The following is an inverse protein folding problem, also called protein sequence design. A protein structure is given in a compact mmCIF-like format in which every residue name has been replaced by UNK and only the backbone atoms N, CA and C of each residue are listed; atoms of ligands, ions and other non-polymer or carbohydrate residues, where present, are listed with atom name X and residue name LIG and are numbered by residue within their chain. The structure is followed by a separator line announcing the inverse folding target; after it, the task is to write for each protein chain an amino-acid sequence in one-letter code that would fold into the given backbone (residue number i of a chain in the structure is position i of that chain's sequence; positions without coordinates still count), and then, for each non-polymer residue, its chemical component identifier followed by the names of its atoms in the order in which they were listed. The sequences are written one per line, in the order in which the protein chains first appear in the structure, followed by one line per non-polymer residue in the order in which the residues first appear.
data_IF_856061533980
#
_entry.id   IF_856061533980
#
_cell.length_a   1.000
_cell.length_b   1.000
_cell.length_c   1.000
_cell.angle_alpha   90.00
_cell.angle_beta   90.00
_cell.angle_gamma   90.00
#
_symmetry.space_group_name_H-M   'P 1'
#
loop_
_entity.id
_entity.type
_entity.pdbx_description
1 polymer ?
#
# COMPACT_ATOMS: atom_id res chain seq x y z
N UNK A 1 -41.32 -39.30 -27.95
CA UNK A 1 -40.69 -39.55 -29.08
C UNK A 1 -39.99 -38.49 -30.02
N UNK A 2 -38.66 -38.32 -30.05
CA UNK A 2 -37.32 -39.59 -29.60
C UNK A 2 -36.65 -38.65 -29.47
N UNK A 3 -35.44 -39.26 -29.08
CA UNK A 3 -33.97 -39.01 -28.41
C UNK A 3 -32.76 -38.70 -29.60
N UNK A 4 -31.86 -38.43 -29.14
CA UNK A 4 -30.59 -38.48 -30.11
C UNK A 4 -29.37 -38.28 -29.29
N UNK A 5 -29.02 -39.45 -28.63
CA UNK A 5 -27.86 -39.39 -28.46
C UNK A 5 -26.87 -39.59 -29.06
N UNK A 6 -25.28 -38.94 -29.40
CA UNK A 6 -24.37 -39.73 -30.59
C UNK A 6 -23.16 -39.74 -29.64
N UNK A 7 -22.38 -40.57 -29.07
CA UNK A 7 -20.94 -40.71 -28.28
C UNK A 7 -20.35 -40.85 -29.00
N UNK A 8 -19.07 -40.59 -28.47
CA UNK A 8 -17.29 -41.07 -28.92
C UNK A 8 -16.72 -40.93 -30.06
N UNK A 9 -15.84 -40.56 -30.26
CA UNK A 9 -14.59 -40.94 -30.95
C UNK A 9 -13.29 -40.60 -29.79
N UNK A 10 -12.96 -40.86 -28.67
CA UNK A 10 -11.21 -41.00 -28.16
C UNK A 10 -10.43 -41.75 -29.50
N UNK A 11 -9.16 -40.85 -29.80
CA UNK A 11 -7.94 -41.43 -30.18
C UNK A 11 -7.12 -40.54 -29.62
N UNK A 12 -5.80 -41.43 -28.89
CA UNK A 12 -4.60 -40.80 -28.36
C UNK A 12 -3.48 -41.56 -28.32
N UNK A 13 -2.73 -40.67 -28.41
CA UNK A 13 -1.19 -40.52 -28.12
C UNK A 13 -0.49 -39.82 -27.30
N UNK A 14 -0.32 -39.60 -25.92
CA UNK A 14 0.76 -40.43 -24.93
C UNK A 14 1.66 -38.90 -25.19
N UNK A 15 1.88 -38.48 -24.04
CA UNK A 15 2.76 -39.05 -22.50
C UNK A 15 3.94 -37.89 -21.53
N UNK A 16 4.06 -38.43 -20.78
CA UNK A 16 4.21 -38.22 -19.78
C UNK A 16 3.36 -37.57 -18.69
N UNK A 17 3.05 -37.95 -17.38
CA UNK A 17 3.83 -38.85 -16.32
C UNK A 17 4.04 -38.23 -15.00
N UNK A 18 2.94 -38.72 -14.14
CA UNK A 18 3.20 -38.65 -12.42
C UNK A 18 3.77 -37.61 -12.33
N UNK A 19 3.31 -37.39 -10.89
CA UNK A 19 2.30 -38.48 -10.15
C UNK A 19 1.61 -37.73 -8.61
N UNK A 20 0.75 -38.25 -8.31
CA UNK A 20 -0.35 -38.57 -7.16
C UNK A 20 -0.02 -37.94 -5.74
N UNK A 21 -0.10 -37.81 -5.00
CA UNK A 21 -1.61 -37.94 -4.68
C UNK A 21 -2.27 -36.78 -3.14
N UNK A 22 -3.84 -37.46 -3.74
CA UNK A 22 -4.61 -37.01 -3.22
C UNK A 22 -4.63 -36.89 -1.58
N UNK A 23 -5.24 -36.87 -0.38
CA UNK A 23 -6.17 -37.11 0.54
C UNK A 23 -6.44 -37.81 1.06
N UNK A 24 -7.40 -37.83 2.03
CA UNK A 24 -8.76 -38.56 2.26
C UNK A 24 -8.85 -38.85 3.69
N UNK A 25 -9.67 -38.46 4.81
CA UNK A 25 -9.59 -38.55 6.33
C UNK A 25 -10.25 -39.91 6.54
N UNK A 26 -10.37 -40.25 7.85
CA UNK A 26 -11.85 -41.12 8.45
C UNK A 26 -11.29 -40.86 10.05
N UNK A 27 -12.28 -40.79 10.76
CA UNK A 27 -12.89 -40.83 12.29
C UNK A 27 -12.56 -41.98 12.84
N UNK A 28 -11.61 -42.31 13.59
CA UNK A 28 -12.31 -42.96 14.78
C UNK A 28 -11.61 -43.25 15.98
N UNK A 29 -12.15 -43.09 17.60
CA UNK A 29 -12.22 -43.70 18.45
C UNK A 29 -10.87 -43.20 19.67
N UNK A 30 -11.13 -42.44 20.42
CA UNK A 30 -11.08 -43.16 22.06
C UNK A 30 -9.68 -43.34 23.01
N UNK A 31 -10.09 -42.45 23.96
CA UNK A 31 -9.16 -43.19 24.73
C UNK A 31 -7.64 -42.22 25.30
N UNK A 32 -7.68 -41.39 26.38
CA UNK A 32 -7.26 -41.69 27.60
C UNK A 32 -5.38 -40.73 27.84
N UNK A 33 -5.21 -40.34 29.16
CA UNK A 33 -4.38 -40.26 29.85
C UNK A 33 -3.17 -41.47 30.14
N UNK A 34 -1.91 -41.11 30.17
CA UNK A 34 -1.48 -40.82 31.25
C UNK A 34 0.40 -40.74 31.10
N UNK A 35 0.68 -39.77 32.25
CA UNK A 35 2.07 -39.19 32.78
C UNK A 35 2.96 -40.10 32.63
N UNK A 36 4.06 -39.56 32.55
CA UNK A 36 5.56 -40.57 32.56
C UNK A 36 6.48 -39.94 32.87
N UNK A 37 7.13 -38.88 33.44
CA UNK A 37 8.31 -38.38 34.66
C UNK A 37 9.90 -39.46 34.10
N UNK A 38 10.77 -38.26 33.71
CA UNK A 38 11.87 -38.72 34.28
C UNK A 38 13.02 -39.89 34.39
N UNK A 39 14.27 -39.78 33.99
CA UNK A 39 14.97 -39.61 35.03
C UNK A 39 16.60 -39.55 34.22
N UNK A 40 17.57 -38.73 34.38
CA UNK A 40 19.03 -38.69 34.98
C UNK A 40 19.81 -39.34 34.22
N UNK A 41 21.16 -38.80 34.33
CA UNK A 41 21.75 -37.99 34.36
C UNK A 41 23.71 -37.74 34.44
N UNK A 42 24.12 -37.00 34.48
CA UNK A 42 25.82 -37.08 34.84
C UNK A 42 26.00 -35.99 34.80
N UNK A 43 26.79 -35.62 36.27
CA UNK A 43 27.30 -34.29 36.72
C UNK A 43 28.78 -34.20 36.65
N UNK A 44 29.57 -33.08 36.47
CA UNK A 44 30.32 -32.69 37.54
C UNK A 44 31.77 -31.66 37.04
N UNK A 45 31.66 -30.99 38.10
CA UNK A 45 32.51 -29.90 38.13
C UNK A 45 33.88 -30.35 38.62
N UNK A 46 34.95 -29.12 39.03
CA UNK A 46 35.26 -27.61 38.92
C UNK A 46 36.32 -27.00 38.65
N UNK A 47 36.89 -25.80 38.97
CA UNK A 47 38.27 -25.28 38.31
C UNK A 47 38.18 -23.62 38.91
N UNK A 48 37.92 -23.51 39.98
CA UNK A 48 38.35 -22.38 40.62
C UNK A 48 38.87 -20.82 40.29
N UNK A 49 38.35 -19.64 41.09
CA UNK A 49 38.58 -18.15 41.27
C UNK A 49 39.39 -17.46 40.71
N UNK A 50 38.72 -16.00 41.44
CA UNK A 50 39.51 -15.16 41.70
C UNK A 50 40.22 -13.72 40.72
N UNK A 51 39.89 -12.41 40.88
CA UNK A 51 38.68 -11.69 42.35
C UNK A 51 39.03 -10.04 41.41
N UNK A 52 37.92 -9.56 41.87
CA UNK A 52 37.92 -7.69 42.01
C UNK A 52 37.53 -7.19 40.35
N UNK A 53 36.64 -6.14 40.44
CA UNK A 53 35.80 -5.18 41.30
C UNK A 53 35.41 -4.06 40.63
N UNK A 54 34.40 -3.54 41.53
CA UNK A 54 33.67 -2.40 41.18
C UNK A 54 33.36 -1.60 39.96
N UNK A 55 32.37 -1.38 39.61
CA UNK A 55 31.21 0.06 39.56
C UNK A 55 31.68 1.03 39.12
N UNK A 56 30.77 0.85 37.96
CA UNK A 56 30.79 2.47 36.96
C UNK A 56 29.48 2.25 36.33
N UNK A 57 28.38 3.35 36.87
CA UNK A 57 27.50 3.78 36.06
C UNK A 57 27.86 4.39 34.88
N UNK A 58 26.99 3.81 34.11
CA UNK A 58 27.13 4.53 32.23
C UNK A 58 26.55 4.40 31.13
N UNK A 59 25.24 4.61 31.23
CA UNK A 59 25.04 5.37 29.87
C UNK A 59 25.63 3.86 28.74
N UNK A 60 24.95 3.12 27.99
CA UNK A 60 25.11 2.10 26.97
C UNK A 60 24.07 1.09 26.59
N UNK A 61 22.83 1.60 26.42
CA UNK A 61 21.58 0.79 25.95
C UNK A 61 20.86 1.72 25.50
N UNK A 62 21.33 2.37 24.06
CA UNK A 62 20.42 3.14 23.52
C UNK A 62 20.81 3.34 21.80
N UNK A 63 20.69 1.91 21.62
CA UNK A 63 21.03 2.07 19.66
C UNK A 63 20.53 1.06 19.37
N UNK A 64 19.51 -0.11 19.99
CA UNK A 64 19.72 -1.40 19.79
C UNK A 64 17.80 -1.24 19.37
N UNK A 65 17.34 -0.35 19.71
CA UNK A 65 15.43 -0.47 19.36
C UNK A 65 14.93 0.66 18.68
N UNK A 66 16.50 1.24 17.99
CA UNK A 66 15.97 2.36 16.74
C UNK A 66 15.61 1.52 15.46
N UNK A 67 15.48 0.56 15.32
CA UNK A 67 15.13 -0.04 13.94
C UNK A 67 13.98 0.51 13.88
N UNK A 68 13.40 1.36 13.82
CA UNK A 68 12.25 1.94 13.36
C UNK A 68 11.66 1.78 11.70
N UNK A 69 11.37 0.88 12.13
CA UNK A 69 10.48 0.53 10.39
C UNK A 69 10.08 1.55 10.09
N UNK A 70 9.84 2.37 8.53
CA UNK A 70 8.93 3.61 8.81
C UNK A 70 7.53 3.07 8.74
N UNK A 71 6.85 3.57 9.73
CA UNK A 71 5.51 2.64 10.27
C UNK A 71 5.98 2.08 11.71
N UNK A 72 6.40 2.74 12.28
CA UNK A 72 6.54 1.91 13.92
C UNK A 72 5.85 0.92 14.55
N UNK A 73 6.03 -0.03 14.41
CA UNK A 73 5.24 -1.42 14.96
C UNK A 73 5.47 -1.24 16.19
N UNK A 74 4.33 -0.74 17.36
CA UNK A 74 4.92 -0.43 18.94
C UNK A 74 3.60 -0.02 19.58
N UNK A 75 3.43 -0.17 20.49
CA UNK A 75 2.52 0.89 21.34
C UNK A 75 2.25 2.12 21.75
N UNK A 76 1.18 3.00 20.99
CA UNK A 76 1.07 4.47 21.52
C UNK A 76 0.36 4.76 22.50
N UNK A 77 0.57 5.56 23.50
CA UNK A 77 -0.08 6.71 23.83
C UNK A 77 -0.19 7.93 23.66
N UNK A 78 -1.74 8.15 23.29
CA UNK A 78 -1.88 9.57 22.95
C UNK A 78 -2.35 10.56 23.69
N UNK A 79 -1.64 11.75 23.53
CA UNK A 79 -1.89 12.89 24.40
C UNK A 79 -2.05 14.13 23.67
N UNK A 80 -3.52 14.98 23.90
CA UNK A 80 -3.55 16.27 23.53
C UNK A 80 -4.21 16.99 23.94
N UNK A 81 -4.10 18.53 24.02
CA UNK A 81 -4.57 19.63 25.01
C UNK A 81 -5.21 20.78 23.50
N UNK A 82 -6.64 21.07 24.04
CA UNK A 82 -7.32 22.34 23.25
C UNK A 82 -7.63 21.77 22.06
N UNK A 83 -8.02 20.61 22.01
CA UNK A 83 -9.46 20.13 20.53
C UNK A 83 -10.54 20.18 21.34
N UNK A 84 -11.11 20.90 20.05
CA UNK A 84 -12.60 21.12 19.64
C UNK A 84 -13.35 19.54 20.78
N UNK A 85 -14.42 20.27 21.34
CA UNK A 85 -15.83 19.70 21.75
C UNK A 85 -16.77 19.63 20.62
N UNK A 86 -16.75 20.64 19.51
CA UNK A 86 -17.90 20.95 18.52
C UNK A 86 -18.05 19.65 17.70
N UNK A 87 -19.51 19.21 17.15
CA UNK A 87 -19.60 18.00 16.35
C UNK A 87 -20.04 18.99 15.14
N UNK A 88 -20.93 18.15 14.05
CA UNK A 88 -20.78 18.32 12.79
C UNK A 88 -22.05 18.17 11.62
N UNK A 89 -21.95 18.35 11.06
CA UNK A 89 -21.92 17.09 9.46
C UNK A 89 -20.59 17.90 8.34
N UNK A 90 -20.57 16.81 7.57
CA UNK A 90 -19.47 16.82 6.40
C UNK A 90 -20.30 16.05 5.22
N UNK A 91 -19.76 16.61 3.78
CA UNK A 91 -20.33 16.00 3.03
C UNK A 91 -19.30 14.51 2.74
N UNK A 92 -19.92 13.44 2.57
CA UNK A 92 -19.07 11.93 1.77
C UNK A 92 -19.48 11.86 0.43
N UNK A 93 -18.81 10.91 -0.30
CA UNK A 93 -18.70 10.75 -1.21
C UNK A 93 -18.58 9.38 -1.76
N UNK A 94 -18.53 8.73 -2.94
CA UNK A 94 -18.55 7.46 -3.24
C UNK A 94 -17.88 7.34 -4.82
N UNK A 95 -17.19 6.67 -5.39
CA UNK A 95 -16.81 5.44 -6.23
C UNK A 95 -17.69 5.96 -7.15
N UNK A 96 -18.08 5.90 -8.43
CA UNK A 96 -19.35 5.14 -9.03
C UNK A 96 -18.76 4.54 -9.64
N UNK A 97 -17.84 3.28 -9.72
CA UNK A 97 -17.14 2.29 -10.41
C UNK A 97 -18.27 1.28 -11.68
N UNK A 98 -19.70 1.31 -11.41
CA UNK A 98 -20.36 0.99 -12.12
C UNK A 98 -20.56 1.59 -13.58
N UNK A 99 -20.75 3.05 -13.59
CA UNK A 99 -20.85 4.11 -14.26
C UNK A 99 -19.60 4.25 -15.47
N UNK A 100 -18.19 3.68 -14.79
CA UNK A 100 -16.71 3.88 -15.70
C UNK A 100 -16.39 2.90 -15.76
N UNK A 101 -17.17 1.53 -15.60
CA UNK A 101 -16.37 0.05 -15.78
C UNK A 101 -17.01 -0.04 -17.28
N UNK A 102 -17.04 0.52 -18.52
CA UNK A 102 -17.75 0.20 -19.89
C UNK A 102 -16.54 0.31 -21.20
N UNK A 103 -17.15 -0.94 -21.75
CA UNK A 103 -16.47 -0.89 -22.83
C UNK A 103 -15.58 -0.09 -23.47
N UNK A 104 -16.59 1.01 -23.82
CA UNK A 104 -16.55 2.42 -24.26
C UNK A 104 -15.53 2.92 -23.64
N UNK A 105 -15.38 3.48 -22.20
CA UNK A 105 -14.39 4.34 -21.60
C UNK A 105 -12.89 3.30 -21.53
N UNK A 106 -13.01 1.87 -21.60
CA UNK A 106 -11.79 1.26 -21.67
C UNK A 106 -11.16 1.50 -23.33
N UNK A 107 -12.27 1.35 -23.99
CA UNK A 107 -11.33 1.46 -25.47
C UNK A 107 -11.11 3.39 -25.65
N UNK A 108 -11.73 4.20 -24.84
CA UNK A 108 -11.55 5.24 -25.34
C UNK A 108 -9.78 5.55 -25.02
N UNK A 109 -9.93 5.14 -23.49
CA UNK A 109 -8.55 4.96 -22.48
C UNK A 109 -7.48 4.56 -23.46
N UNK A 110 -7.79 3.41 -24.00
CA UNK A 110 -7.07 2.31 -25.03
C UNK A 110 -6.55 3.12 -26.48
N UNK A 111 -7.53 4.16 -26.77
CA UNK A 111 -7.05 4.74 -27.61
C UNK A 111 -6.17 6.00 -27.70
N UNK A 112 -6.21 6.73 -26.21
CA UNK A 112 -5.44 7.64 -25.92
C UNK A 112 -3.89 7.16 -26.16
N UNK A 113 -4.10 6.38 -25.14
CA UNK A 113 -2.69 5.01 -25.42
C UNK A 113 -2.02 4.54 -26.32
N UNK A 114 -2.55 5.17 -27.87
CA UNK A 114 -2.29 4.74 -28.67
C UNK A 114 -2.30 3.06 -29.33
N UNK A 115 -2.59 2.23 -28.34
CA UNK A 115 -3.57 1.00 -28.44
C UNK A 115 -4.70 1.26 -29.50
N UNK A 116 -4.51 -0.15 -30.55
CA UNK A 116 -6.08 -0.94 -31.10
C UNK A 116 -6.68 -1.74 -30.98
N UNK A 117 -7.88 -1.85 -31.13
CA UNK A 117 -8.78 -3.23 -31.18
C UNK A 117 -9.54 -3.29 -30.08
N UNK A 118 -9.97 -4.17 -29.66
CA UNK A 118 -11.26 -4.06 -28.82
C UNK A 118 -10.95 -5.02 -27.21
N UNK A 119 -11.05 -4.20 -26.92
CA UNK A 119 -10.94 -4.27 -25.04
C UNK A 119 -12.38 -6.00 -24.68
N UNK A 120 -11.22 -7.01 -24.51
CA UNK A 120 -12.31 -7.78 -23.62
C UNK A 120 -12.28 -8.01 -22.75
N UNK A 121 -13.12 -8.43 -21.64
CA UNK A 121 -13.59 -8.82 -20.37
C UNK A 121 -13.06 -10.33 -19.83
N UNK A 122 -12.14 -10.44 -19.50
CA UNK A 122 -11.39 -11.61 -18.96
C UNK A 122 -10.73 -11.49 -17.45
N UNK A 123 -11.39 -12.69 -16.15
CA UNK A 123 -10.67 -12.42 -15.15
C UNK A 123 -11.30 -11.41 -14.44
N UNK A 124 -12.16 -10.59 -14.13
CA UNK A 124 -12.58 -9.46 -13.54
C UNK A 124 -11.67 -8.29 -13.80
N UNK A 125 -11.42 -8.11 -15.18
CA UNK A 125 -10.94 -7.14 -16.09
C UNK A 125 -10.80 -7.32 -17.04
N UNK A 126 -11.21 -5.66 -17.48
CA UNK A 126 -11.07 -5.32 -19.04
C UNK A 126 -9.69 -5.35 -19.21
N UNK A 127 -9.10 -5.88 -20.70
CA UNK A 127 -8.42 -6.73 -20.74
C UNK A 127 -7.42 -6.05 -22.49
N UNK A 128 -6.58 -5.43 -23.13
CA UNK A 128 -6.60 -4.94 -24.35
C UNK A 128 -4.82 -5.46 -24.16
N UNK A 129 -4.51 -5.49 -25.37
CA UNK A 129 -2.93 -6.62 -25.84
C UNK A 129 -2.61 -7.85 -24.86
N UNK A 130 -1.90 -8.04 -24.49
CA UNK A 130 -1.02 -9.42 -23.91
C UNK A 130 -0.16 -8.92 -22.93
N UNK A 131 0.32 -10.12 -21.93
CA UNK A 131 0.65 -10.26 -20.83
C UNK A 131 2.21 -10.86 -21.13
N UNK A 132 2.48 -11.21 -22.60
CA UNK A 132 3.84 -11.77 -22.70
C UNK A 132 5.38 -10.94 -22.55
N UNK A 133 4.71 -9.42 -22.23
CA UNK A 133 5.93 -8.77 -22.33
C UNK A 133 5.98 -8.03 -23.68
N UNK A 134 5.66 -8.35 -24.88
CA UNK A 134 6.19 -8.15 -26.49
C UNK A 134 5.23 -6.74 -26.91
N UNK A 135 4.37 -6.44 -26.51
CA UNK A 135 3.26 -5.20 -26.91
C UNK A 135 2.89 -4.40 -25.75
N UNK A 136 2.11 -3.71 -26.17
CA UNK A 136 1.79 -2.61 -24.81
C UNK A 136 0.38 -3.37 -24.55
N UNK A 137 -0.04 -3.29 -23.11
CA UNK A 137 -1.20 -3.96 -22.63
C UNK A 137 -2.02 -2.65 -21.77
N UNK A 138 -2.80 -2.95 -21.72
CA UNK A 138 -4.19 -2.16 -20.91
C UNK A 138 -4.86 -3.10 -19.97
N UNK A 139 -4.73 -2.93 -18.67
CA UNK A 139 -5.83 -3.62 -17.72
C UNK A 139 -6.44 -3.22 -17.18
N UNK A 140 -8.28 -2.88 -17.24
CA UNK A 140 -8.81 -2.06 -16.02
C UNK A 140 -10.02 -2.79 -15.16
N UNK A 141 -9.42 -2.49 -14.10
CA UNK A 141 -9.98 -4.21 -12.97
C UNK A 141 -11.51 -3.35 -12.70
N UNK A 142 -12.53 -4.47 -12.53
CA UNK A 142 -13.68 -4.14 -11.90
C UNK A 142 -13.54 -4.25 -10.53
N UNK A 143 -13.07 -3.42 -10.01
CA UNK A 143 -12.61 -2.68 -8.48
C UNK A 143 -13.52 -1.16 -8.36
N UNK A 144 -13.44 -1.28 -6.85
CA UNK A 144 -14.04 -0.18 -6.65
C UNK A 144 -14.14 0.77 -7.18
N UNK A 145 -12.93 1.64 -7.67
CA UNK A 145 -12.74 2.91 -8.40
C UNK A 145 -12.34 2.62 -9.72
N UNK A 146 -12.43 1.29 -10.39
CA UNK A 146 -12.24 0.99 -11.70
C UNK A 146 -10.68 1.28 -12.11
N UNK A 147 -10.26 0.68 -11.30
CA UNK A 147 -8.56 1.13 -11.16
C UNK A 147 -8.29 0.62 -12.82
N UNK A 148 -7.06 1.30 -13.11
CA UNK A 148 -6.21 0.66 -14.43
C UNK A 148 -4.80 1.10 -14.82
N UNK A 149 -4.19 -0.06 -15.24
CA UNK A 149 -2.71 0.28 -15.57
C UNK A 149 -2.35 -0.22 -16.65
N UNK A 150 -1.65 0.56 -17.66
CA UNK A 150 -1.32 0.19 -18.73
C UNK A 150 0.13 0.35 -18.60
N UNK A 151 1.33 -0.75 -19.40
CA UNK A 151 2.65 -0.69 -19.87
C UNK A 151 2.76 -0.98 -21.43
N UNK A 152 3.62 -0.17 -21.95
CA UNK A 152 4.79 -0.16 -23.20
C UNK A 152 5.47 -1.07 -23.17
N UNK A 153 6.05 -2.28 -23.25
CA UNK A 153 7.20 -3.37 -22.97
C UNK A 153 8.66 -1.75 -24.19
N UNK A 154 7.97 -1.75 -25.16
CA UNK A 154 8.81 -1.52 -26.26
C UNK A 154 9.20 0.25 -25.97
N UNK A 155 9.03 0.79 -24.53
CA UNK A 155 9.73 1.94 -24.27
C UNK A 155 10.15 1.96 -22.81
N UNK A 156 10.63 0.51 -22.73
CA UNK A 156 11.54 0.63 -21.40
C UNK A 156 12.44 1.49 -21.29
N UNK A 157 12.47 3.19 -20.53
CA UNK A 157 13.21 3.53 -20.19
C UNK A 157 14.89 2.83 -19.48
N UNK A 158 14.79 1.37 -18.52
CA UNK A 158 15.88 1.33 -18.15
C UNK A 158 16.57 0.14 -19.13
N UNK A 159 16.13 -0.34 -20.14
CA UNK A 159 16.56 -1.06 -20.79
C UNK A 159 16.88 -1.15 -22.48
N UNK A 160 17.84 -0.51 -22.80
CA UNK A 160 18.30 -0.97 -24.12
C UNK A 160 18.02 -1.72 -25.02
N UNK A 161 18.20 -3.10 -24.76
CA UNK A 161 18.25 -4.18 -25.36
C UNK A 161 17.96 -5.63 -24.26
N UNK A 162 17.44 -6.02 -24.85
CA UNK A 162 16.78 -7.38 -24.30
C UNK A 162 17.47 -8.58 -24.55
N UNK A 163 18.02 -9.69 -23.73
CA UNK A 163 18.67 -10.91 -24.96
C UNK A 163 17.51 -11.94 -25.18
N UNK A 164 18.24 -13.10 -25.85
CA UNK A 164 16.67 -14.25 -26.29
C UNK A 164 16.22 -14.88 -24.90
N UNK A 165 16.38 -14.66 -24.00
CA UNK A 165 15.98 -14.81 -22.54
C UNK A 165 14.88 -13.60 -21.66
N UNK A 166 14.85 -12.48 -22.62
CA UNK A 166 14.54 -11.38 -21.80
C UNK A 166 15.09 -10.45 -20.59
N UNK A 167 16.40 -10.84 -20.15
CA UNK A 167 17.50 -9.91 -19.75
C UNK A 167 17.82 -9.02 -19.94
N UNK A 168 18.12 -8.03 -19.81
CA UNK A 168 18.41 -6.50 -19.58
C UNK A 168 19.95 -6.96 -20.20
N UNK A 169 20.04 -6.79 -21.09
CA UNK A 169 22.21 -6.81 -21.59
C UNK A 169 22.50 -5.36 -21.82
N UNK A 170 21.92 -4.31 -21.70
CA UNK A 170 22.14 -3.18 -21.76
C UNK A 170 21.44 -1.95 -21.20
N UNK A 171 21.94 -0.76 -20.18
CA UNK A 171 21.05 -0.30 -19.69
C UNK A 171 20.36 0.87 -20.17
N UNK A 172 19.38 1.47 -21.04
CA UNK A 172 19.21 2.80 -21.42
C UNK A 172 19.97 3.80 -21.24
N UNK A 173 20.80 4.33 -22.05
CA UNK A 173 21.53 5.87 -21.96
C UNK A 173 20.18 6.40 -22.38
N UNK A 174 19.49 7.49 -22.15
CA UNK A 174 18.57 8.59 -22.74
C UNK A 174 18.84 9.93 -21.90
N UNK A 175 18.18 11.15 -22.12
CA UNK A 175 17.93 12.32 -21.65
C UNK A 175 16.62 12.43 -21.25
N UNK A 176 16.50 12.69 -19.93
CA UNK A 176 15.39 13.12 -19.03
C UNK A 176 14.74 13.44 -19.94
N UNK A 177 13.50 13.39 -20.45
CA UNK A 177 12.50 14.01 -20.93
C UNK A 177 12.29 15.23 -20.22
N UNK A 178 11.43 16.65 -20.88
CA UNK A 178 10.88 17.69 -20.46
C UNK A 178 9.80 17.36 -19.13
N UNK A 179 9.72 17.96 -18.49
CA UNK A 179 8.94 17.87 -17.09
C UNK A 179 7.13 18.33 -17.49
N UNK A 180 7.16 19.51 -18.65
CA UNK A 180 5.97 19.82 -18.91
C UNK A 180 5.16 19.05 -20.28
N UNK A 181 6.37 17.88 -21.00
CA UNK A 181 5.92 17.18 -21.92
C UNK A 181 5.40 15.61 -21.04
N UNK A 182 5.95 15.64 -20.18
CA UNK A 182 5.17 14.31 -19.17
C UNK A 182 4.17 14.76 -18.75
N UNK A 183 3.93 15.89 -18.23
CA UNK A 183 2.30 16.63 -17.50
C UNK A 183 1.68 16.81 -18.17
N UNK A 184 1.63 17.22 -19.46
CA UNK A 184 1.15 17.01 -20.31
C UNK A 184 -0.02 16.06 -21.22
N UNK A 185 1.46 14.44 -21.16
CA UNK A 185 1.05 13.57 -21.76
C UNK A 185 -0.29 13.00 -20.43
N UNK A 186 0.43 12.84 -19.27
CA UNK A 186 -0.63 12.67 -17.78
C UNK A 186 -2.00 13.35 -18.05
N UNK A 187 -2.23 15.12 -18.35
CA UNK A 187 -3.31 15.66 -18.99
C UNK A 187 -3.79 14.99 -19.89
N UNK A 188 -3.73 14.67 -20.61
CA UNK A 188 -4.56 14.07 -22.16
C UNK A 188 -4.95 12.52 -21.48
N UNK A 189 -4.25 11.92 -20.50
CA UNK A 189 -4.69 10.61 -20.41
C UNK A 189 -5.76 10.82 -19.14
N UNK A 190 -5.86 11.58 -18.43
CA UNK A 190 -6.91 12.08 -18.01
C UNK A 190 -8.19 12.62 -18.55
N UNK A 191 -7.80 13.61 -19.48
CA UNK A 191 -8.93 13.98 -20.59
C UNK A 191 -9.80 12.72 -20.62
N UNK A 192 -9.09 11.88 -21.76
CA UNK A 192 -9.28 10.97 -22.25
C UNK A 192 -10.10 9.50 -21.38
N UNK A 193 -10.29 9.46 -20.05
CA UNK A 193 -10.81 8.78 -18.77
C UNK A 193 -12.21 9.72 -19.12
N UNK A 194 -12.40 10.76 -19.43
CA UNK A 194 -13.83 11.78 -19.19
C UNK A 194 -13.38 12.47 -18.10
N UNK A 195 -12.29 12.63 -17.76
CA UNK A 195 -12.17 13.58 -16.04
C UNK A 195 -11.18 15.00 -16.77
N UNK A 196 -11.72 16.19 -15.86
CA UNK A 196 -11.13 17.23 -16.48
C UNK A 196 -9.65 17.56 -15.29
N UNK A 197 -8.99 17.50 -16.51
CA UNK A 197 -7.60 17.54 -15.71
C UNK A 197 -6.95 18.58 -15.16
N UNK A 198 -7.77 20.03 -15.42
CA UNK A 198 -7.74 21.11 -14.24
C UNK A 198 -8.26 20.72 -13.23
N UNK A 199 -8.79 19.54 -12.33
CA UNK A 199 -9.74 18.91 -11.24
C UNK A 199 -8.12 18.22 -10.57
N UNK A 200 -7.00 18.52 -10.87
CA UNK A 200 -5.93 17.51 -10.54
C UNK A 200 -4.88 18.79 -10.32
N UNK A 201 -3.99 18.00 -9.01
CA UNK A 201 -2.74 18.78 -8.69
C UNK A 201 -1.38 18.25 -9.50
N UNK A 202 -0.49 18.53 -10.12
CA UNK A 202 0.44 17.69 -10.87
C UNK A 202 2.11 18.07 -10.10
N UNK A 203 2.54 17.01 -9.68
CA UNK A 203 4.21 16.97 -9.64
C UNK A 203 4.57 16.13 -10.20
N UNK A 204 6.23 16.36 -10.47
CA UNK A 204 7.00 15.71 -11.00
C UNK A 204 8.31 15.63 -10.04
N UNK A 205 8.52 14.55 -9.94
CA UNK A 205 10.20 14.69 -9.28
C UNK A 205 11.06 13.86 -10.02
N UNK A 206 12.37 13.90 -9.96
CA UNK A 206 13.39 12.76 -10.85
C UNK A 206 14.65 12.85 -9.78
N UNK A 207 15.34 11.63 -9.44
CA UNK A 207 16.26 11.25 -9.08
C UNK A 207 17.75 11.22 -9.83
N UNK A 208 18.78 11.24 -9.36
CA UNK A 208 19.99 11.54 -10.05
C UNK A 208 20.58 10.65 -10.65
N UNK A 209 20.53 10.63 -12.15
CA UNK A 209 20.35 9.59 -13.12
C UNK A 209 19.18 8.99 -13.11
N UNK A 210 18.40 9.56 -13.36
CA UNK A 210 16.96 9.09 -14.21
C UNK A 210 16.75 9.58 -15.51
N UNK A 211 16.28 8.26 -16.10
CA UNK A 211 16.35 7.98 -17.49
C UNK A 211 14.58 8.08 -18.10
N UNK A 212 13.86 8.39 -17.06
CA UNK A 212 12.49 8.69 -17.85
C UNK A 212 11.63 9.14 -16.06
N UNK A 213 10.90 10.15 -16.44
CA UNK A 213 10.71 11.27 -16.15
C UNK A 213 8.84 10.37 -15.53
N UNK A 214 8.88 10.66 -14.27
CA UNK A 214 7.61 10.42 -13.20
C UNK A 214 6.55 11.58 -12.83
N UNK A 215 5.68 11.65 -13.13
CA UNK A 215 4.49 12.38 -13.08
C UNK A 215 3.96 11.66 -11.96
N UNK A 216 3.20 12.24 -10.90
CA UNK A 216 1.97 12.31 -10.13
C UNK A 216 0.82 13.11 -9.96
N UNK A 217 -0.70 12.50 -10.29
CA UNK A 217 -1.61 13.58 -10.63
C UNK A 217 -2.84 13.04 -9.45
N UNK A 218 -3.07 14.34 -8.98
CA UNK A 218 -3.51 13.93 -7.57
C UNK A 218 -4.73 14.75 -7.72
N UNK A 219 -6.25 13.95 -7.69
CA UNK A 219 -7.32 14.66 -7.98
C UNK A 219 -8.01 15.55 -6.77
N UNK A 220 -8.62 16.84 -7.22
CA UNK A 220 -8.53 17.93 -6.22
C UNK A 220 -10.08 17.44 -6.01
N UNK A 221 -10.94 17.70 -4.81
CA UNK A 221 -12.19 17.51 -4.20
C UNK A 221 -12.26 18.75 -3.15
N UNK A 222 -13.16 20.11 -4.31
CA UNK A 222 -13.05 21.21 -3.07
C UNK A 222 -11.71 21.89 -2.58
N UNK A 223 -10.71 21.76 -3.75
CA UNK A 223 -9.26 22.53 -3.14
C UNK A 223 -8.36 21.15 -2.54
N UNK A 224 -8.83 20.44 -1.93
CA UNK A 224 -7.79 19.23 -1.20
C UNK A 224 -7.81 18.16 -2.18
N UNK A 225 -6.39 17.20 -2.11
CA UNK A 225 -5.68 16.33 -2.55
C UNK A 225 -6.60 15.26 -2.16
N UNK A 226 -6.83 14.51 -2.63
CA UNK A 226 -7.47 12.75 -2.71
C UNK A 226 -6.42 11.72 -2.34
N UNK A 227 -6.43 10.94 -1.76
CA UNK A 227 -4.95 10.04 -0.99
C UNK A 227 -4.32 9.43 -1.93
N UNK A 228 -5.39 9.21 -3.74
CA UNK A 228 -5.10 8.32 -4.55
C UNK A 228 -4.37 8.79 -5.72
N UNK A 229 -3.38 8.89 -5.85
CA UNK A 229 -2.37 9.61 -6.59
C UNK A 229 -2.42 9.04 -8.31
N UNK A 230 -3.04 9.33 -9.36
CA UNK A 230 -2.56 8.77 -10.46
C UNK A 230 -1.12 8.93 -10.31
N UNK A 231 -0.45 7.82 -10.67
CA UNK A 231 1.49 7.62 -11.90
C UNK A 231 1.04 7.48 -13.15
N UNK A 232 2.33 8.15 -13.99
CA UNK A 232 2.62 8.10 -15.41
C UNK A 232 4.24 8.24 -15.07
N UNK A 233 4.60 7.14 -15.82
CA UNK A 233 6.10 7.22 -15.96
C UNK A 233 6.51 7.22 -17.56
N UNK A 234 7.03 8.72 -17.89
CA UNK A 234 7.52 9.06 -19.58
C UNK A 234 8.73 8.94 -19.60
N UNK A 235 8.88 7.80 -20.89
CA UNK A 235 10.59 7.90 -20.94
C UNK A 235 10.26 8.45 -22.25
N UNK A 236 11.91 8.62 -23.12
CA UNK A 236 11.72 9.01 -24.63
C UNK A 236 10.94 7.97 -25.29
N UNK A 237 10.40 8.64 -26.37
CA UNK A 237 9.35 8.03 -27.39
C UNK A 237 8.21 8.09 -26.76
N UNK A 238 7.22 8.06 -25.37
CA UNK A 238 6.19 8.50 -24.71
C UNK A 238 5.98 7.76 -23.57
N UNK A 239 4.52 7.63 -23.23
CA UNK A 239 4.24 6.86 -21.85
C UNK A 239 4.66 5.66 -21.71
N UNK A 240 5.63 5.01 -21.40
CA UNK A 240 5.99 3.95 -20.53
C UNK A 240 4.80 3.22 -19.43
N UNK A 241 4.40 3.79 -19.01
CA UNK A 241 3.22 3.29 -17.96
C UNK A 241 2.43 4.46 -17.23
N UNK A 242 1.09 4.02 -17.21
CA UNK A 242 0.37 4.94 -16.11
C UNK A 242 -0.37 3.89 -15.83
N UNK A 243 -0.85 4.42 -14.60
CA UNK A 243 -2.22 3.50 -13.76
C UNK A 243 -3.00 5.10 -12.72
N UNK A 244 -3.96 4.86 -12.75
CA UNK A 244 -5.36 5.44 -12.06
C UNK A 244 -6.26 4.79 -12.22
N UNK A 245 -7.54 5.94 -11.83
CA UNK A 245 -9.14 5.39 -11.40
C UNK A 245 -9.72 5.73 -12.16
N UNK A 246 -10.60 5.54 -13.35
CA UNK A 246 -11.57 5.70 -14.12
C UNK A 246 -13.02 6.02 -13.28
N UNK A 247 -12.94 5.72 -12.12
CA UNK A 247 -14.73 6.16 -11.48
C UNK A 247 -14.82 7.48 -11.14
N UNK A 248 -15.74 8.14 -11.15
CA UNK A 248 -15.74 9.23 -11.06
C UNK A 248 -16.71 9.47 -9.44
N UNK A 249 -16.36 10.28 -8.49
CA UNK A 249 -17.10 10.76 -7.61
C UNK A 249 -18.40 11.10 -7.60
N UNK A 250 -19.37 10.56 -6.71
CA UNK A 250 -20.92 11.03 -6.67
C UNK A 250 -20.98 11.43 -5.05
N UNK A 251 -21.57 12.55 -4.77
CA UNK A 251 -21.96 13.21 -3.46
C UNK A 251 -23.04 12.18 -2.96
N UNK A 252 -22.39 11.67 -1.86
CA UNK A 252 -23.70 10.58 -0.97
C UNK A 252 -24.60 11.62 0.33
N UNK A 253 -24.07 12.81 0.16
CA UNK A 253 -24.81 13.58 1.33
C UNK A 253 -24.22 14.41 2.55
N UNK A 254 -24.31 15.03 3.44
CA UNK A 254 -23.85 15.28 4.77
C UNK A 254 -24.15 13.98 5.63
N UNK A 255 -22.75 13.69 5.75
CA UNK A 255 -22.66 12.66 7.07
C UNK A 255 -22.91 13.36 8.53
N UNK A 256 -23.33 13.22 9.52
CA UNK A 256 -22.82 13.75 11.23
C UNK A 256 -21.12 13.34 11.64
N UNK A 257 -20.82 13.78 12.03
CA UNK A 257 -19.34 14.07 11.95
C UNK A 257 -18.96 14.31 13.86
N UNK A 258 -18.01 13.68 14.04
CA UNK A 258 -18.01 13.86 15.43
C UNK A 258 -16.60 15.01 15.88
N UNK A 259 -16.81 15.44 17.27
CA UNK A 259 -15.63 16.23 17.67
C UNK A 259 -14.22 15.84 17.52
N UNK A 260 -13.37 16.57 17.24
CA UNK A 260 -11.99 16.27 17.37
C UNK A 260 -11.38 15.74 18.23
N UNK A 261 -11.88 16.05 19.54
CA UNK A 261 -11.62 15.46 20.71
C UNK A 261 -12.04 13.96 20.78
N UNK A 262 -13.00 13.53 20.04
CA UNK A 262 -13.85 12.13 19.96
C UNK A 262 -13.33 11.30 19.28
N UNK A 263 -12.84 12.18 17.73
CA UNK A 263 -11.81 10.97 16.98
C UNK A 263 -10.19 10.72 17.67
N UNK A 264 -9.59 12.32 18.62
CA UNK A 264 -8.79 11.47 18.88
C UNK A 264 -8.82 10.54 20.11
N UNK A 265 -9.80 10.43 20.78
CA UNK A 265 -10.10 9.02 21.45
C UNK A 265 -10.32 7.91 20.85
N UNK A 266 -10.93 7.63 19.59
CA UNK A 266 -11.10 6.50 18.68
C UNK A 266 -9.07 6.19 18.36
N UNK A 267 -8.33 7.09 18.40
CA UNK A 267 -7.00 6.83 18.15
C UNK A 267 -6.57 5.68 18.95
N UNK A 268 -7.04 5.55 19.88
CA UNK A 268 -7.00 4.35 21.25
C UNK A 268 -8.08 2.94 20.88
N UNK A 269 -8.90 3.40 20.38
CA UNK A 269 -9.83 2.38 20.46
C UNK A 269 -9.35 1.26 19.49
N UNK A 270 -9.48 0.22 19.60
CA UNK A 270 -9.81 -1.26 18.92
C UNK A 270 -10.39 -1.03 18.47
N UNK A 271 -11.22 -0.69 18.34
CA UNK A 271 -12.47 -0.60 16.56
C UNK A 271 -12.12 0.21 15.72
N UNK A 272 -11.54 1.27 16.19
CA UNK A 272 -11.05 1.81 14.80
C UNK A 272 -9.82 1.59 14.19
N UNK A 273 -8.66 1.46 15.97
CA UNK A 273 -7.15 1.58 15.04
C UNK A 273 -6.57 2.50 14.47
N UNK A 274 -5.24 3.27 15.16
CA UNK A 274 -4.65 3.89 14.95
C UNK A 274 -3.67 3.35 13.52
N UNK A 275 -4.21 4.26 12.18
CA UNK A 275 -3.32 4.49 11.28
C UNK A 275 -2.65 5.35 11.11
N UNK A 276 -1.08 5.50 10.88
CA UNK A 276 -0.36 6.36 10.71
C UNK A 276 -0.60 6.17 9.28
N UNK A 277 -0.78 7.94 8.61
CA UNK A 277 -0.66 8.25 7.58
C UNK A 277 0.24 8.60 6.96
N UNK A 278 1.03 7.37 5.92
CA UNK A 278 2.70 7.38 5.50
C UNK A 278 2.62 8.46 4.67
N UNK A 279 1.31 9.45 4.35
CA UNK A 279 1.64 10.29 2.97
C UNK A 279 0.76 11.42 3.96
N UNK A 280 1.20 13.22 4.31
CA UNK A 280 0.51 14.11 4.64
C UNK A 280 -0.66 14.48 3.35
N UNK A 281 -1.20 14.80 3.34
CA UNK A 281 -3.07 15.19 2.25
C UNK A 281 -2.10 16.47 2.21
N UNK A 282 -1.52 17.05 2.37
CA UNK A 282 -1.68 18.60 2.51
C UNK A 282 -0.30 19.48 1.83
N UNK A 283 1.01 17.81 2.34
CA UNK A 283 2.21 18.13 1.60
C UNK A 283 2.57 18.48 0.11
N UNK A 284 3.62 18.65 -0.68
CA UNK A 284 4.56 18.73 -1.12
C UNK A 284 5.30 17.10 -0.96
N UNK A 285 4.84 16.33 -1.95
CA UNK A 285 5.87 15.08 -1.75
C UNK A 285 7.58 15.25 -1.60
N UNK A 286 7.46 14.77 -0.16
CA UNK A 286 9.14 15.10 -0.04
C UNK A 286 9.52 13.41 -0.10
N UNK A 287 9.74 13.09 -1.58
CA UNK A 287 10.60 12.70 -2.04
C UNK A 287 12.41 13.12 -1.95
N UNK A 288 12.16 14.62 -1.35
CA UNK A 288 12.98 14.91 -1.20
C UNK A 288 12.64 15.06 0.65
N UNK A 289 12.75 13.66 1.57
CA UNK A 289 13.24 13.58 2.57
C UNK A 289 14.41 13.66 2.14
N UNK A 290 15.43 15.25 2.39
CA UNK A 290 16.37 15.06 2.88
C UNK A 290 17.21 14.26 3.28
N UNK A 291 17.98 13.23 2.98
CA UNK A 291 18.74 12.43 3.71
C UNK A 291 19.79 13.91 4.39
N UNK A 292 19.94 14.77 3.75
CA UNK A 292 20.72 16.03 4.51
C UNK A 292 20.03 16.59 6.29
N UNK A 293 18.89 16.04 6.40
CA UNK A 293 18.06 16.93 8.25
C UNK A 293 18.42 15.84 8.95
N UNK A 294 17.74 14.26 8.09
CA UNK A 294 18.08 13.19 9.22
C UNK A 294 19.39 12.58 9.45
N UNK A 295 20.16 13.71 8.95
CA UNK A 295 21.86 12.94 9.03
C UNK A 295 21.75 13.34 10.52
N UNK A 296 21.20 14.18 11.58
CA UNK A 296 21.24 14.60 12.97
C UNK A 296 20.33 12.82 13.60
N UNK A 297 19.79 12.11 13.31
CA UNK A 297 19.50 11.26 14.00
C UNK A 297 19.64 9.11 13.42
N UNK A 298 21.27 9.19 14.09
CA UNK A 298 21.75 7.74 14.07
C UNK A 298 21.38 7.54 12.58
N UNK A 299 22.09 7.39 11.87
CA UNK A 299 22.14 6.47 10.40
C UNK A 299 23.26 5.29 11.29
N UNK A 300 23.12 4.55 12.13
CA UNK A 300 23.83 3.54 12.38
C UNK A 300 23.86 2.64 11.24
N UNK A 301 25.17 2.42 10.34
CA UNK A 301 25.61 1.21 9.42
C UNK A 301 24.58 -0.08 10.25
N UNK A 302 23.40 -0.73 9.79
CA UNK A 302 23.16 -1.97 10.22
C UNK A 302 24.09 -3.17 10.13
N UNK A 303 25.29 -3.52 10.98
CA UNK A 303 26.15 -4.66 11.17
C UNK A 303 24.92 -6.03 11.38
N UNK A 304 25.13 -7.12 10.52
CA UNK A 304 24.52 -8.05 11.11
C UNK A 304 24.99 -8.56 12.38
N UNK A 305 23.79 -9.47 13.39
CA UNK A 305 24.43 -9.86 14.16
C UNK A 305 25.46 -11.28 13.86
N UNK A 306 26.56 -11.03 14.36
CA UNK A 306 27.38 -12.13 14.44
C UNK A 306 27.71 -13.32 15.77
N UNK A 307 26.58 -13.38 16.28
CA UNK A 307 25.80 -14.11 17.61
C UNK A 307 24.53 -14.38 17.61
N UNK A 308 23.67 -15.03 18.28
CA UNK A 308 22.45 -14.82 18.73
C UNK A 308 22.43 -14.71 19.75
N UNK A 309 20.91 -13.86 20.38
CA UNK A 309 20.91 -13.43 21.38
C UNK A 309 20.90 -14.06 22.74
N UNK A 310 21.63 -13.44 23.80
CA UNK A 310 22.20 -14.43 25.24
C UNK A 310 20.64 -14.69 25.31
N UNK A 311 20.64 -16.57 26.38
CA UNK A 311 19.66 -17.03 26.77
C UNK A 311 19.19 -15.88 27.90
N UNK A 312 17.77 -15.47 27.82
CA UNK A 312 17.26 -14.63 28.81
C UNK A 312 17.47 -15.28 30.10
N UNK A 313 18.18 -14.55 31.54
CA UNK A 313 18.42 -15.50 32.75
C UNK A 313 16.75 -15.15 33.05
N UNK A 314 16.06 -16.20 34.38
CA UNK A 314 15.28 -16.26 35.23
C UNK A 314 14.89 -14.12 35.70
N UNK A 315 14.05 -13.56 35.76
CA UNK A 315 13.46 -12.56 36.33
C UNK A 315 14.28 -11.39 35.18
N UNK A 316 14.42 -11.62 33.76
CA UNK A 316 14.91 -10.58 32.67
C UNK A 316 13.54 -9.77 32.29
N UNK A 317 13.95 -8.50 32.78
CA UNK A 317 13.66 -7.62 31.71
C UNK A 317 12.71 -8.07 30.70
N UNK A 318 11.30 -8.11 31.21
CA UNK A 318 10.27 -7.79 29.37
C UNK A 318 10.68 -6.72 28.60
N UNK A 319 11.08 -6.40 27.53
CA UNK A 319 10.86 -5.19 26.61
C UNK A 319 9.16 -4.88 26.19
N UNK A 320 9.35 -3.62 26.77
CA UNK A 320 8.09 -2.89 26.30
C UNK A 320 7.71 -1.82 26.10
N UNK A 321 8.13 -0.98 24.85
CA UNK A 321 8.29 -0.09 24.88
C UNK A 321 7.11 0.42 24.35
N UNK A 322 6.29 1.57 24.52
CA UNK A 322 5.48 2.42 24.79
C UNK A 322 6.05 3.56 24.46
N UNK A 323 5.28 4.20 22.95
CA UNK A 323 5.77 5.36 22.38
C UNK A 323 4.75 6.55 23.15
N UNK A 324 4.94 7.43 23.65
CA UNK A 324 4.38 8.71 23.70
C UNK A 324 4.54 9.68 22.45
N UNK A 325 2.76 10.13 22.09
CA UNK A 325 3.07 10.66 20.75
C UNK A 325 2.00 12.06 21.17
N UNK A 326 2.35 13.01 21.16
CA UNK A 326 1.46 14.46 21.36
C UNK A 326 1.16 14.98 20.28
N UNK A 327 0.10 14.74 20.25
CA UNK A 327 -0.77 15.43 18.99
C UNK A 327 -1.40 16.92 19.40
N UNK A 328 -0.59 18.08 18.48
CA UNK A 328 -0.70 18.86 18.78
C UNK A 328 -1.72 20.13 17.53
N UNK A 329 -2.22 19.20 16.65
CA UNK A 329 -3.01 20.00 15.83
C UNK A 329 -4.02 19.11 15.67
N UNK A 330 -5.35 18.94 15.14
CA UNK A 330 -6.48 18.51 13.59
C UNK A 330 -6.97 19.26 13.04
N UNK A 331 -6.96 18.69 12.08
CA UNK A 331 -7.74 19.47 11.10
C UNK A 331 -8.64 18.13 10.36
N UNK A 332 -9.95 18.82 9.58
CA UNK A 332 -11.03 17.92 8.98
C UNK A 332 -10.36 17.53 7.72
N UNK A 333 -10.86 16.73 6.66
CA UNK A 333 -10.77 16.46 5.28
C UNK A 333 -10.83 15.17 4.87
N UNK A 334 -10.73 14.63 3.80
CA UNK A 334 -11.17 13.65 3.59
C UNK A 334 -10.18 12.48 3.35
N UNK A 335 -10.97 11.31 3.58
CA UNK A 335 -10.01 10.31 3.19
C UNK A 335 -10.67 9.15 3.02
N UNK A 336 -10.08 7.80 1.98
CA UNK A 336 -10.57 6.92 1.39
C UNK A 336 -10.84 5.84 2.51
N UNK A 337 -12.51 4.86 2.20
CA UNK A 337 -12.22 3.69 3.10
C UNK A 337 -12.99 2.78 2.22
N UNK A 338 -12.47 1.98 2.52
CA UNK A 338 -12.44 0.29 1.03
C UNK A 338 -13.65 -0.75 1.85
N UNK A 339 -14.62 -0.49 1.34
CA UNK A 339 -16.34 -2.05 2.28
C UNK A 339 -15.64 -3.12 2.08
N UNK A 340 -16.06 -4.08 2.85
CA UNK A 340 -16.17 -5.35 2.37
C UNK A 340 -17.05 -5.74 1.37
N UNK A 341 -17.87 -5.38 0.53
CA UNK A 341 -18.38 -5.29 -0.56
C UNK A 341 -17.13 -4.81 -1.65
N UNK A 342 -15.78 -4.31 -1.23
CA UNK A 342 -15.51 -3.67 -2.79
C UNK A 342 -16.15 -2.78 -3.25
N UNK A 343 -16.56 -1.43 -2.39
CA UNK A 343 -16.61 0.12 -3.33
C UNK A 343 -16.00 0.84 -2.26
N UNK A 344 -15.91 1.56 -2.61
CA UNK A 344 -15.00 2.53 -2.03
C UNK A 344 -15.49 4.19 -2.05
N UNK A 345 -15.20 4.41 -0.68
CA UNK A 345 -16.17 5.70 -0.09
C UNK A 345 -15.06 6.83 0.14
N UNK A 346 -15.25 8.08 -0.03
CA UNK A 346 -14.32 8.98 0.49
C UNK A 346 -14.77 10.29 1.32
N UNK A 347 -14.56 9.79 2.92
CA UNK A 347 -15.51 10.19 3.62
C UNK A 347 -14.65 11.13 4.71
N UNK A 348 -15.37 12.24 5.38
CA UNK A 348 -15.10 13.05 6.62
C UNK A 348 -13.90 11.97 6.97
N UNK A 349 -12.58 13.25 7.73
CA UNK A 349 -11.57 12.09 8.17
C UNK A 349 -10.39 13.41 9.11
N UNK A 350 -10.78 13.21 10.03
CA UNK A 350 -9.47 14.35 11.13
C UNK A 350 -8.15 13.64 10.91
N UNK A 351 -7.11 14.21 10.56
CA UNK A 351 -5.89 14.21 9.91
C UNK A 351 -5.32 15.22 11.67
N UNK A 352 -4.40 14.84 12.39
CA UNK A 352 -4.20 14.63 13.46
C UNK A 352 -2.22 15.07 12.93
N UNK A 353 -1.62 16.19 13.29
CA UNK A 353 -0.20 16.28 13.35
C UNK A 353 0.52 15.88 14.72
N UNK A 354 1.39 15.18 14.94
CA UNK A 354 1.89 15.40 16.39
C UNK A 354 3.41 16.52 16.79
N UNK A 355 4.01 16.36 17.68
CA UNK A 355 4.63 17.06 18.08
C UNK A 355 6.33 16.83 17.14
N UNK A 356 6.08 15.30 16.88
CA UNK A 356 7.41 15.35 15.70
C UNK A 356 7.36 15.33 14.32
N UNK A 357 6.15 16.16 14.34
CA UNK A 357 5.43 16.15 12.50
C UNK A 357 4.84 15.19 12.20
N UNK A 358 4.62 13.96 12.65
CA UNK A 358 4.23 12.65 11.79
C UNK A 358 2.18 12.96 11.89
N UNK A 359 1.78 12.45 10.80
CA UNK A 359 0.23 12.40 10.91
C UNK A 359 -0.41 10.97 11.09
N UNK A 360 -1.34 11.36 11.57
CA UNK A 360 -2.07 10.11 11.99
C UNK A 360 -3.64 11.01 10.81
N UNK A 361 -4.40 9.17 10.62
CA UNK A 361 -5.77 9.89 10.94
C UNK A 361 -6.95 9.04 11.22
N UNK A 362 -7.95 10.08 11.45
CA UNK A 362 -9.23 9.03 11.86
C UNK A 362 -10.35 8.98 11.37
N UNK A 363 -11.62 8.12 10.62
CA UNK A 363 -12.72 8.71 10.35
C UNK A 363 -13.58 9.47 11.55
N UNK A 364 -13.72 10.86 10.91
CA UNK A 364 -14.55 11.86 11.50
C UNK A 364 -15.78 11.01 11.43
N UNK A 365 -16.64 10.23 10.93
CA UNK A 365 -18.35 10.10 10.62
C UNK A 365 -18.40 9.40 12.08
N UNK A 366 -19.96 10.06 12.15
CA UNK A 366 -20.68 9.22 13.49
C UNK A 366 -20.96 8.14 13.69
N UNK A 367 -20.55 7.41 15.02
CA UNK A 367 -20.55 5.61 14.96
C UNK A 367 -22.09 5.37 14.79
N UNK A 368 -23.15 6.28 14.81
CA UNK A 368 -24.44 6.20 14.46
C UNK A 368 -25.00 5.80 12.86
N UNK A 369 -23.70 6.43 11.70
CA UNK A 369 -23.56 5.79 10.59
C UNK A 369 -22.71 4.75 10.19
N UNK A 370 -22.09 4.08 11.24
CA UNK A 370 -20.75 2.89 11.07
C UNK A 370 -21.17 1.95 11.42
N UNK A 371 -21.13 0.70 10.58
CA UNK A 371 -21.27 -0.41 10.39
C UNK A 371 -20.00 -1.27 10.74
N UNK A 372 -20.57 -1.58 12.50
CA UNK A 372 -19.63 -2.37 13.28
C UNK A 372 -19.51 -4.13 13.34
N UNK A 373 -20.40 -4.34 12.28
CA UNK A 373 -21.10 -5.85 11.98
C UNK A 373 -20.16 -6.55 10.75
N UNK A 374 -20.13 -6.09 9.99
CA UNK A 374 -19.31 -6.01 8.93
C UNK A 374 -20.08 -7.28 7.59
#
# INVERSE_FOLDING_TARGET
AASVAAALALVGTAGYGVGAASGGGSSTGQLAADSGRSTEELAIEPGIAADAGAGANGAALDSRSSLVYPGGSGRNAFHASGLSTETGSAVAYGYDARSAATAENVAALAAALGMSGTPTLENGSWMLGSYDGTAPVLSVSLDGTTSFSYTDPALNPWCATVDASGVCTQEAAGDLPAEDTAIAAMRDVIAASGQDADAFEYTSTVYDGAVSRSVQAWPLLDGERLQQAWYLEYATGGVYSVNGSLAPLVGLGDYPIVSEQAAFERLSDPRFGASMSIMPADGPVALDMGVAEREAASSEIWTPPTEAPATPEAGSALSWAVNDVEIVSARLGLGSQWQSDGSVLVVPTYYFTDAAGAEWSMIAVADSQLDFAG
#
